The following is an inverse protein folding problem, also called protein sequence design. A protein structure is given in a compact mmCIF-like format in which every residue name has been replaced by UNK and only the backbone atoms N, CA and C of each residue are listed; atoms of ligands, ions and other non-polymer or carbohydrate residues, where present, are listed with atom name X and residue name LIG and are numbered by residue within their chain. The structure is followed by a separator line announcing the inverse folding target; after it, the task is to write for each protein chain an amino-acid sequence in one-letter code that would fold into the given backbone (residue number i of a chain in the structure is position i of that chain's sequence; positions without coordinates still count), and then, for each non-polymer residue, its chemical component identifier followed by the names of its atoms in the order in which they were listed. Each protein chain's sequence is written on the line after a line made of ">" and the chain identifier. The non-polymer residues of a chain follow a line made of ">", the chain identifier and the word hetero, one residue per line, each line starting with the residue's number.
data_IF_000245106433
#
_entry.id   IF_000245106433
#
_cell.length_a   1.000
_cell.length_b   1.000
_cell.length_c   1.000
_cell.angle_alpha   90.00
_cell.angle_beta   90.00
_cell.angle_gamma   90.00
#
_symmetry.space_group_name_H-M   'P 1'
#
loop_
_entity.id
_entity.type
_entity.pdbx_description
1 polymer ?
#
# COMPACT_ATOMS: atom_id res chain seq x y z
N UNK A 1 2.49 -10.30 -13.31
CA UNK A 1 2.73 -8.97 -12.57
C UNK A 1 0.75 -9.00 -11.78
N UNK A 2 0.92 -9.44 -10.45
CA UNK A 2 -0.51 -9.49 -10.11
C UNK A 2 -1.12 -8.18 -9.60
N UNK A 3 -2.66 -8.28 -9.93
CA UNK A 3 -3.41 -7.01 -10.26
C UNK A 3 -3.67 -6.16 -8.89
N UNK A 4 -3.57 -4.86 -9.21
CA UNK A 4 -3.62 -4.34 -8.00
C UNK A 4 -5.09 -3.88 -7.23
N UNK A 5 -4.57 -4.24 -6.08
CA UNK A 5 -5.36 -5.18 -4.87
C UNK A 5 -6.25 -4.07 -4.19
N UNK A 6 -5.27 -2.86 -4.67
CA UNK A 6 -6.52 -1.39 -4.03
C UNK A 6 -6.91 -0.51 -5.68
N UNK A 7 -7.85 -0.22 -5.15
CA UNK A 7 -8.45 0.52 -6.48
C UNK A 7 -7.84 1.46 -6.19
N UNK A 8 -7.88 2.64 -7.11
CA UNK A 8 -7.25 3.81 -7.53
C UNK A 8 -7.93 5.12 -6.40
N UNK A 9 -9.58 4.61 -6.48
CA UNK A 9 -9.96 5.63 -5.38
C UNK A 9 -9.62 5.23 -3.64
N UNK A 10 -9.56 4.09 -3.20
CA UNK A 10 -8.97 3.55 -2.12
C UNK A 10 -7.61 3.95 -1.73
N UNK A 11 -6.52 3.95 -3.23
CA UNK A 11 -5.12 4.16 -2.83
C UNK A 11 -5.14 5.84 -2.64
N UNK A 12 -5.74 6.74 -3.18
CA UNK A 12 -5.59 8.02 -3.49
C UNK A 12 -6.12 8.80 -1.77
N UNK A 13 -7.21 8.09 -1.01
CA UNK A 13 -7.54 8.37 0.28
C UNK A 13 -6.52 8.02 1.29
N UNK A 14 -5.61 6.56 1.20
CA UNK A 14 -4.53 6.13 1.82
C UNK A 14 -3.62 6.99 1.49
N UNK A 15 -3.27 7.69 0.35
CA UNK A 15 -1.84 7.86 -0.34
C UNK A 15 -1.81 9.37 0.69
N UNK A 16 -2.97 10.14 0.43
CA UNK A 16 -3.31 11.49 1.56
C UNK A 16 -3.08 11.18 3.27
N UNK A 17 -3.15 10.18 3.94
CA UNK A 17 -2.85 9.47 5.01
C UNK A 17 -1.37 9.18 5.20
N UNK A 18 -0.48 8.60 4.48
CA UNK A 18 0.61 8.25 4.28
C UNK A 18 1.06 9.74 4.47
N UNK A 19 0.77 10.62 3.25
CA UNK A 19 1.43 11.66 3.27
C UNK A 19 1.33 12.88 3.95
N UNK A 20 0.21 12.54 4.96
CA UNK A 20 0.04 13.66 6.27
C UNK A 20 0.99 12.76 7.33
N UNK A 21 1.57 11.59 7.67
CA UNK A 21 2.03 10.83 8.53
C UNK A 21 3.52 11.09 8.18
N UNK A 22 3.95 12.19 7.20
CA UNK A 22 5.39 12.38 6.46
C UNK A 22 6.15 11.22 6.17
N UNK A 23 5.47 10.46 5.97
CA UNK A 23 6.22 8.79 4.60
C UNK A 23 6.25 9.42 3.77
N UNK A 24 6.80 9.92 3.16
CA UNK A 24 7.80 10.76 1.64
C UNK A 24 7.19 9.92 0.42
N UNK A 25 6.60 10.35 -0.12
CA UNK A 25 6.28 9.76 -1.46
C UNK A 25 6.99 8.93 -2.19
N UNK A 26 7.55 8.02 -1.76
CA UNK A 26 8.80 7.52 -2.46
C UNK A 26 8.01 6.67 -3.37
N UNK A 27 7.57 6.35 -4.85
CA UNK A 27 7.25 5.48 -5.58
C UNK A 27 7.11 4.22 -5.34
N UNK A 28 7.76 3.72 -4.71
CA UNK A 28 8.36 2.24 -3.37
C UNK A 28 6.98 2.35 -2.49
N UNK A 29 6.50 3.46 -1.80
CA UNK A 29 5.59 3.14 -1.00
C UNK A 29 4.10 2.39 -1.32
N UNK A 30 3.49 2.95 -2.32
CA UNK A 30 2.50 1.57 -2.84
C UNK A 30 3.37 0.50 -2.98
N UNK A 31 3.86 -0.01 -3.88
CA UNK A 31 4.72 -1.35 -4.02
C UNK A 31 4.71 -1.68 -2.27
N UNK A 32 5.41 -1.49 -1.57
CA UNK A 32 5.53 -1.60 -0.01
C UNK A 32 4.38 -1.89 0.71
N UNK A 33 3.31 -0.98 0.81
CA UNK A 33 1.87 -1.06 0.80
C UNK A 33 1.14 -2.03 0.70
N UNK A 34 1.22 -2.48 -0.80
CA UNK A 34 0.66 -3.46 -1.14
C UNK A 34 1.21 -4.97 -1.11
N UNK A 35 2.46 -4.48 -0.73
CA UNK A 35 3.52 -5.92 -0.13
C UNK A 35 2.88 -6.30 1.42
N UNK A 36 2.92 -5.36 1.92
CA UNK A 36 2.31 -5.59 3.39
C UNK A 36 0.62 -5.72 3.03
N UNK A 37 -0.04 -5.78 2.64
CA UNK A 37 -1.96 -5.86 2.62
C UNK A 37 -1.82 -7.35 1.71
N UNK A 38 -0.53 -8.02 0.89
CA UNK A 38 -0.56 -9.25 0.23
C UNK A 38 -0.38 -10.05 1.29
N UNK A 39 0.48 -9.69 2.16
CA UNK A 39 1.01 -10.72 3.58
C UNK A 39 0.20 -10.75 4.58
N UNK A 40 -0.56 -9.80 4.57
CA UNK A 40 -1.78 -9.47 5.70
C UNK A 40 -2.93 -10.87 5.60
N UNK A 41 -3.32 -10.25 4.14
CA UNK A 41 -4.30 -11.49 3.44
C UNK A 41 -4.03 -12.59 3.52
N UNK A 42 -2.51 -13.56 2.98
CA UNK A 42 -2.06 -14.82 3.47
C UNK A 42 -1.61 -14.79 3.76
N UNK A 43 -2.15 -15.70 5.42
CA UNK A 43 -1.21 -15.70 6.53
C UNK A 43 0.04 -16.03 6.34
N UNK A 44 0.87 -15.34 6.17
CA UNK A 44 2.19 -15.34 6.13
C UNK A 44 3.42 -14.87 7.02
N UNK A 45 3.95 -16.08 8.10
CA UNK A 45 4.62 -14.86 9.48
C UNK A 45 5.54 -14.61 8.74
N UNK A 46 5.83 -13.30 9.81
CA UNK A 46 7.46 -12.68 9.51
C UNK A 46 8.60 -13.62 9.32
#
# INVERSE_FOLDING_TARGET
>A
MLRWMLNDEFWSKLEKILLQEAMDNKRNLRMTVEGILYRMRGSCPW
#
